data_IF_196767374917
#
_entry.id   IF_196767374917
#
_cell.length_a   1.000
_cell.length_b   1.000
_cell.length_c   1.000
_cell.angle_alpha   90.00
_cell.angle_beta   90.00
_cell.angle_gamma   90.00
#
_symmetry.space_group_name_H-M   'P 1'
#
loop_
_entity.id
_entity.type
_entity.pdbx_description
1 polymer ?
#
# COMPACT_ATOMS: atom_id res chain seq x y z
N UNK A 1 16.60 -24.30 -18.33
CA UNK A 1 14.69 -24.35 -17.36
C UNK A 1 15.31 -25.55 -16.02
N UNK A 2 15.42 -24.74 -15.03
CA UNK A 2 15.55 -25.50 -13.78
C UNK A 2 14.05 -26.00 -13.72
N UNK A 3 13.84 -27.43 -13.14
CA UNK A 3 12.34 -28.17 -12.59
C UNK A 3 12.39 -27.25 -11.36
N UNK A 4 11.06 -27.19 -11.79
CA UNK A 4 10.09 -26.15 -11.47
C UNK A 4 9.81 -26.13 -10.22
N UNK A 5 10.24 -25.43 -9.11
CA UNK A 5 9.90 -25.36 -7.74
C UNK A 5 8.66 -25.11 -7.69
N UNK A 6 7.39 -26.28 -7.07
CA UNK A 6 6.33 -25.41 -7.02
C UNK A 6 5.89 -24.44 -6.06
N UNK A 7 5.32 -23.56 -6.18
CA UNK A 7 5.04 -22.46 -5.54
C UNK A 7 4.38 -23.02 -4.32
N UNK A 8 5.08 -22.56 -3.03
CA UNK A 8 4.45 -23.42 -2.09
C UNK A 8 3.97 -21.82 -1.09
N UNK A 9 2.55 -22.15 -0.21
CA UNK A 9 1.81 -21.16 0.50
C UNK A 9 2.04 -21.78 1.84
N UNK A 10 2.49 -21.32 2.88
CA UNK A 10 2.70 -21.70 4.17
C UNK A 10 1.54 -21.11 5.48
N UNK A 11 0.63 -21.55 5.61
CA UNK A 11 -0.83 -20.96 6.64
C UNK A 11 -0.20 -21.49 7.97
N UNK A 12 0.20 -19.95 8.88
CA UNK A 12 0.80 -21.05 10.84
C UNK A 12 -0.27 -19.57 11.26
N UNK A 13 -1.39 -20.36 12.04
CA UNK A 13 -2.16 -19.79 12.82
C UNK A 13 -1.03 -18.97 14.26
N UNK A 14 -1.61 -17.53 14.30
CA UNK A 14 -0.70 -16.97 14.94
C UNK A 14 -1.75 -15.40 15.53
N UNK A 15 -2.30 -15.87 16.56
CA UNK A 15 -3.44 -15.23 17.33
C UNK A 15 -3.12 -13.75 17.78
N UNK A 16 -1.79 -14.11 18.39
CA UNK A 16 -1.20 -12.71 18.62
C UNK A 16 0.07 -12.23 18.47
N UNK A 17 0.58 -10.81 18.67
CA UNK A 17 2.25 -10.35 18.76
C UNK A 17 3.10 -11.02 19.32
N UNK A 18 3.01 -12.56 20.02
CA UNK A 18 3.84 -12.80 20.26
C UNK A 18 5.71 -12.75 19.72
N UNK A 19 6.49 -12.44 20.20
CA UNK A 19 8.00 -13.04 19.57
C UNK A 19 8.43 -14.70 19.71
N UNK A 20 7.89 -15.13 20.27
CA UNK A 20 8.86 -16.34 20.64
C UNK A 20 7.79 -17.12 19.18
N UNK A 21 6.44 -16.94 19.66
CA UNK A 21 5.55 -17.97 18.44
C UNK A 21 5.89 -17.49 17.08
N UNK A 22 5.42 -16.05 16.87
CA UNK A 22 6.29 -15.80 15.38
C UNK A 22 7.74 -16.03 14.94
N UNK A 23 8.53 -16.04 16.08
CA UNK A 23 10.07 -16.28 15.08
C UNK A 23 10.30 -17.96 15.15
N UNK A 24 9.12 -18.61 15.96
CA UNK A 24 9.03 -20.44 16.06
C UNK A 24 8.42 -20.37 14.17
N UNK A 25 7.20 -19.67 13.92
CA UNK A 25 6.58 -19.78 12.76
C UNK A 25 7.52 -19.54 11.81
N UNK A 26 8.22 -18.22 11.74
CA UNK A 26 8.98 -17.96 10.42
C UNK A 26 10.28 -19.39 10.17
N UNK A 27 10.83 -19.25 11.41
CA UNK A 27 11.79 -20.57 11.31
C UNK A 27 11.25 -21.69 10.47
N UNK A 28 9.98 -21.99 11.22
CA UNK A 28 9.51 -23.53 10.80
C UNK A 28 9.52 -23.33 8.99
N UNK A 29 8.59 -22.14 8.82
CA UNK A 29 8.00 -21.89 7.36
C UNK A 29 9.27 -21.89 6.80
N UNK A 30 10.37 -20.83 6.66
CA UNK A 30 11.19 -21.24 5.93
C UNK A 30 12.31 -22.43 6.01
N UNK A 31 12.38 -23.20 7.20
CA UNK A 31 12.99 -24.30 6.49
C UNK A 31 12.21 -25.01 5.90
N UNK A 32 10.57 -25.37 5.91
CA UNK A 32 9.90 -26.26 5.05
C UNK A 32 10.21 -25.83 3.49
N UNK A 33 9.85 -24.49 3.42
CA UNK A 33 10.45 -23.73 1.74
C UNK A 33 11.67 -23.99 1.19
N UNK A 34 12.57 -24.08 2.36
CA UNK A 34 13.84 -25.03 1.79
C UNK A 34 14.79 -23.64 1.64
N UNK A 35 14.17 -22.31 2.30
CA UNK A 35 14.77 -20.75 1.82
C UNK A 35 15.83 -20.69 2.65
N UNK A 36 17.20 -20.16 2.13
CA UNK A 36 18.40 -20.13 2.56
C UNK A 36 19.02 -18.43 2.10
N UNK A 37 18.67 -17.91 3.44
CA UNK A 37 19.11 -16.70 2.85
C UNK A 37 20.60 -16.35 2.37
N UNK A 38 21.04 -15.10 1.61
CA UNK A 38 22.51 -15.00 1.10
C UNK A 38 22.48 -13.76 1.36
N UNK A 39 24.33 -12.99 1.42
CA UNK A 39 24.47 -12.07 1.42
C UNK A 39 24.04 -11.12 1.83
N UNK A 40 23.74 -10.05 1.13
CA UNK A 40 23.09 -8.74 1.79
C UNK A 40 21.17 -9.10 1.73
N UNK A 41 21.00 -9.24 2.71
CA UNK A 41 19.79 -9.38 3.24
C UNK A 41 18.68 -7.85 2.80
N UNK A 42 17.74 -7.86 2.51
CA UNK A 42 16.96 -6.65 2.49
C UNK A 42 15.57 -6.99 2.95
N UNK A 43 15.15 -7.02 4.22
CA UNK A 43 13.43 -6.67 4.49
C UNK A 43 13.49 -5.67 4.38
N UNK A 44 11.94 -5.92 3.36
CA UNK A 44 10.84 -5.08 3.41
C UNK A 44 9.49 -4.79 4.15
N UNK A 45 9.34 -4.35 5.10
CA UNK A 45 8.13 -4.21 5.71
C UNK A 45 6.79 -3.58 4.59
N UNK A 46 5.62 -3.68 5.03
CA UNK A 46 4.52 -2.40 5.09
C UNK A 46 4.47 -1.01 5.79
N UNK A 47 4.84 -0.17 5.29
CA UNK A 47 4.53 1.40 5.97
C UNK A 47 4.36 2.23 4.63
N UNK A 48 3.08 2.31 3.90
CA UNK A 48 2.28 3.67 3.70
C UNK A 48 2.34 4.94 4.07
N UNK A 49 1.75 4.74 5.70
CA UNK A 49 1.11 6.03 6.27
C UNK A 49 1.20 5.12 8.34
N UNK A 50 1.55 5.80 9.19
CA UNK A 50 1.40 5.59 10.40
C UNK A 50 1.46 6.60 11.28
N UNK A 51 0.81 6.35 12.14
CA UNK A 51 0.06 7.91 13.52
C UNK A 51 -0.21 7.01 14.47
N UNK A 52 0.55 7.20 15.36
CA UNK A 52 0.70 6.94 17.07
C UNK A 52 -0.72 6.77 17.67
N UNK A 53 -1.82 7.86 17.02
CA UNK A 53 -3.27 7.97 17.37
C UNK A 53 -4.28 7.31 16.62
N UNK A 54 -3.98 7.13 15.44
CA UNK A 54 -5.34 6.99 14.81
C UNK A 54 -4.65 5.93 13.67
N UNK A 55 -3.76 5.31 13.53
CA UNK A 55 -3.42 4.71 12.17
C UNK A 55 -2.63 3.66 12.72
N UNK A 56 -3.01 3.14 13.28
CA UNK A 56 -2.72 1.13 13.83
C UNK A 56 -2.67 0.04 13.04
N UNK A 57 -2.04 -1.03 12.79
CA UNK A 57 -2.14 -2.32 12.13
C UNK A 57 -2.54 -1.80 10.80
N UNK A 58 -2.56 -0.54 10.09
CA UNK A 58 -2.05 -0.28 8.56
C UNK A 58 -0.74 -0.51 7.84
N UNK A 59 0.47 -1.05 8.82
CA UNK A 59 1.43 -1.66 8.69
C UNK A 59 2.22 -2.88 9.27
N UNK A 60 2.82 -3.18 8.66
CA UNK A 60 3.94 -4.41 9.32
C UNK A 60 4.27 -4.55 10.64
N UNK A 61 3.48 -4.88 11.85
CA UNK A 61 3.88 -4.99 13.19
C UNK A 61 4.95 -5.11 13.52
N UNK A 62 6.02 -4.15 14.22
CA UNK A 62 6.95 -4.27 14.57
C UNK A 62 7.97 -5.50 15.12
N UNK A 63 7.39 -6.32 15.80
CA UNK A 63 7.49 -7.63 16.21
C UNK A 63 7.63 -8.25 15.67
N UNK A 64 6.68 -8.63 14.11
CA UNK A 64 6.92 -9.71 13.23
C UNK A 64 8.31 -9.71 12.35
N UNK A 65 8.56 -8.18 12.31
CA UNK A 65 9.62 -7.36 11.56
C UNK A 65 11.07 -8.27 12.24
N UNK A 66 10.98 -8.07 13.56
CA UNK A 66 12.09 -7.94 14.84
C UNK A 66 11.90 -9.57 14.69
N UNK A 67 11.40 -10.86 14.85
CA UNK A 67 11.45 -11.61 14.77
C UNK A 67 12.18 -12.60 13.52
N UNK A 68 11.39 -12.11 12.57
CA UNK A 68 11.90 -12.10 11.27
C UNK A 68 14.11 -12.18 10.93
N UNK A 69 13.68 -10.78 11.50
CA UNK A 69 15.51 -10.43 11.81
C UNK A 69 16.19 -11.49 12.16
N UNK A 70 15.93 -11.89 13.39
CA UNK A 70 16.93 -12.95 14.42
C UNK A 70 16.81 -14.30 13.54
N UNK A 71 15.60 -14.88 13.08
CA UNK A 71 15.47 -16.06 11.96
C UNK A 71 16.56 -16.27 11.02
N UNK A 72 16.07 -14.84 10.60
CA UNK A 72 16.82 -14.95 9.69
C UNK A 72 18.69 -14.80 9.29
N UNK A 73 18.76 -14.20 10.62
CA UNK A 73 20.15 -14.43 11.32
C UNK A 73 20.72 -15.71 11.82
N UNK A 74 19.79 -15.85 12.45
CA UNK A 74 19.92 -17.72 12.46
C UNK A 74 20.39 -18.59 11.65
N UNK A 75 19.86 -18.43 10.74
CA UNK A 75 19.90 -18.97 9.21
C UNK A 75 21.03 -18.38 8.22
N UNK A 76 21.89 -17.38 8.92
CA UNK A 76 23.33 -17.06 8.61
C UNK A 76 23.34 -16.01 7.58
N UNK A 77 22.06 -15.21 7.66
CA UNK A 77 22.22 -13.97 7.05
C UNK A 77 22.91 -12.96 8.12
N UNK A 78 24.27 -12.76 8.04
CA UNK A 78 24.78 -11.64 8.40
C UNK A 78 24.90 -10.03 8.23
N UNK A 79 24.06 -9.59 6.90
CA UNK A 79 24.09 -8.60 6.85
C UNK A 79 22.33 -8.33 6.24
N UNK A 80 21.71 -8.20 7.64
CA UNK A 80 20.38 -7.48 7.58
C UNK A 80 19.58 -6.18 7.44
N UNK A 81 19.16 -5.37 6.51
CA UNK A 81 19.42 -4.36 6.33
C UNK A 81 17.29 -4.09 6.50
N UNK A 82 16.72 -3.40 7.11
CA UNK A 82 14.90 -3.15 7.32
C UNK A 82 14.92 -1.65 6.22
N UNK A 83 14.43 -1.56 4.99
CA UNK A 83 14.52 -0.57 4.30
C UNK A 83 12.79 -0.49 3.74
N UNK A 84 12.51 0.71 3.33
CA UNK A 84 11.02 0.98 3.39
C UNK A 84 10.78 3.03 2.80
N UNK A 85 10.30 3.27 1.98
CA UNK A 85 9.45 4.19 1.42
C UNK A 85 8.05 4.25 1.81
N UNK A 86 8.03 5.81 2.66
CA UNK A 86 6.20 5.75 2.86
C UNK A 86 5.61 6.91 1.77
N UNK A 87 4.64 7.03 2.11
CA UNK A 87 3.45 8.37 1.51
C UNK A 87 4.13 9.37 0.36
N UNK A 88 3.77 9.11 0.11
CA UNK A 88 4.01 10.99 -1.25
C UNK A 88 4.10 11.87 -0.04
N UNK A 89 4.69 12.92 -0.03
CA UNK A 89 4.45 14.16 0.36
C UNK A 89 5.10 14.42 1.82
N UNK A 90 5.27 13.14 2.26
CA UNK A 90 5.57 13.77 4.24
C UNK A 90 6.73 12.80 4.00
N UNK A 91 7.68 13.31 4.97
CA UNK A 91 9.15 12.24 5.15
C UNK A 91 8.71 11.09 5.69
N UNK A 92 9.20 9.80 5.16
CA UNK A 92 9.14 8.57 5.11
C UNK A 92 10.01 8.21 6.89
N UNK A 93 10.53 8.79 6.84
CA UNK A 93 11.10 8.40 8.13
C UNK A 93 10.17 9.36 9.35
N UNK A 94 9.03 10.08 9.19
CA UNK A 94 8.14 9.95 10.31
C UNK A 94 7.64 8.55 10.11
N UNK A 95 7.06 8.60 9.30
CA UNK A 95 6.20 7.16 9.23
C UNK A 95 7.23 5.99 10.38
N UNK A 96 8.22 5.97 9.74
CA UNK A 96 9.04 4.73 10.22
C UNK A 96 9.24 4.62 11.96
N UNK A 97 9.39 5.96 12.34
CA UNK A 97 9.40 6.33 13.92
C UNK A 97 8.06 6.16 14.30
N UNK A 98 6.90 6.26 13.66
CA UNK A 98 5.63 6.37 14.65
C UNK A 98 5.25 4.84 14.58
N UNK A 99 5.41 4.30 13.52
CA UNK A 99 5.42 2.74 13.18
C UNK A 99 6.15 1.52 13.97
N UNK A 100 6.87 2.27 15.19
CA UNK A 100 8.28 1.90 16.26
C UNK A 100 9.33 1.12 15.22
N UNK A 101 9.61 1.11 13.75
CA UNK A 101 10.13 0.45 13.47
C UNK A 101 11.88 0.82 13.74
N UNK A 102 12.46 2.27 14.01
CA UNK A 102 13.62 2.69 14.41
C UNK A 102 13.57 2.07 16.26
N UNK A 103 12.58 2.17 16.93
CA UNK A 103 12.79 1.42 18.11
C UNK A 103 12.97 0.09 17.98
N UNK A 104 12.48 -0.99 17.41
CA UNK A 104 12.48 -2.27 17.12
C UNK A 104 14.33 -2.28 16.39
N UNK A 105 14.92 -1.51 15.92
CA UNK A 105 16.04 -1.40 14.95
C UNK A 105 16.87 -1.54 15.77
N UNK A 106 16.86 -0.27 16.85
CA UNK A 106 18.05 -0.24 17.99
C UNK A 106 18.02 -1.11 18.63
N UNK A 107 17.00 -1.83 19.31
CA UNK A 107 16.41 -3.16 20.03
C UNK A 107 17.07 -3.97 19.36
N UNK A 108 16.95 -4.52 18.43
CA UNK A 108 17.43 -5.89 17.53
C UNK A 108 18.94 -5.58 17.19
N UNK A 109 19.54 -5.08 17.26
CA UNK A 109 20.65 -4.30 16.16
C UNK A 109 21.04 -4.48 15.05
N UNK A 110 19.79 -3.71 14.68
CA UNK A 110 19.51 -3.80 12.82
C UNK A 110 19.41 -2.54 11.98
N UNK A 111 19.92 -2.42 11.19
CA UNK A 111 20.04 -0.98 9.94
C UNK A 111 18.39 -0.47 9.64
N UNK A 112 17.74 0.29 10.12
CA UNK A 112 16.62 0.85 9.49
C UNK A 112 17.09 1.49 8.80
N UNK A 113 16.38 1.68 7.15
CA UNK A 113 16.77 2.91 6.26
C UNK A 113 15.13 3.51 5.68
N UNK A 114 15.09 4.58 5.40
CA UNK A 114 14.16 5.31 4.62
C UNK A 114 15.02 5.51 3.10
N UNK A 115 14.68 4.63 2.53
CA UNK A 115 14.79 4.53 0.83
C UNK A 115 14.70 6.18 0.27
N UNK A 116 14.35 7.16 0.54
CA UNK A 116 14.13 8.65 0.29
C UNK A 116 15.22 9.33 0.62
N UNK A 117 16.31 8.76 1.21
CA UNK A 117 17.51 9.00 2.14
C UNK A 117 18.81 8.55 1.51
N UNK A 118 18.59 7.61 0.65
CA UNK A 118 20.30 6.50 0.48
C UNK A 118 19.95 7.19 -1.22
N UNK A 119 21.18 6.89 -1.41
CA UNK A 119 21.53 7.32 -2.62
C UNK A 119 21.22 6.51 -3.83
N UNK A 120 20.84 6.77 -4.40
CA UNK A 120 20.30 6.10 -5.83
C UNK A 120 20.83 5.71 -7.20
N UNK A 121 19.86 4.94 -7.30
CA UNK A 121 21.28 3.93 -9.02
C UNK A 121 20.04 4.14 -9.92
N UNK A 122 20.30 4.79 -10.93
CA UNK A 122 19.19 4.56 -11.94
C UNK A 122 19.34 3.42 -12.60
N UNK A 123 18.06 2.35 -12.96
CA UNK A 123 17.97 0.93 -13.45
C UNK A 123 17.08 1.00 -14.33
N UNK A 124 18.02 0.68 -16.05
CA UNK A 124 16.81 0.48 -16.60
C UNK A 124 15.71 -0.58 -16.51
N UNK A 125 14.24 -0.57 -17.35
CA UNK A 125 13.98 -1.58 -16.94
C UNK A 125 13.44 -2.30 -18.67
N UNK A 126 13.47 -3.25 -18.36
CA UNK A 126 13.55 -4.39 -19.86
C UNK A 126 12.45 -4.90 -19.93
N UNK A 127 11.53 -5.22 -18.96
CA UNK A 127 9.82 -5.40 -19.67
C UNK A 127 8.97 -4.92 -18.72
N UNK A 128 9.24 -3.37 -18.19
CA UNK A 128 8.80 -2.23 -17.69
C UNK A 128 7.69 -1.70 -18.90
N UNK A 129 6.24 -2.02 -19.07
CA UNK A 129 5.61 -1.55 -19.54
C UNK A 129 5.79 0.57 -20.06
N UNK A 130 5.39 1.00 -18.43
CA UNK A 130 5.30 2.51 -18.59
C UNK A 130 6.54 2.99 -18.03
N UNK A 131 6.84 2.51 -16.98
CA UNK A 131 8.95 2.66 -16.50
C UNK A 131 9.91 1.97 -17.44
N UNK A 132 10.35 3.22 -18.14
CA UNK A 132 11.43 2.87 -18.58
C UNK A 132 12.85 2.80 -17.31
N UNK A 133 12.96 3.49 -16.61
CA UNK A 133 13.77 2.90 -15.84
C UNK A 133 13.46 3.41 -14.51
N UNK A 134 14.14 3.12 -13.26
CA UNK A 134 13.90 3.49 -12.13
C UNK A 134 14.93 3.91 -10.83
N UNK A 135 14.93 4.80 -10.39
CA UNK A 135 15.93 4.84 -9.53
C UNK A 135 15.53 4.03 -8.13
N UNK A 136 16.63 3.26 -8.13
CA UNK A 136 16.96 2.40 -7.34
C UNK A 136 17.70 2.63 -5.85
N UNK A 137 17.07 2.52 -4.50
CA UNK A 137 18.04 2.78 -3.14
C UNK A 137 18.80 2.00 -3.33
N UNK A 138 20.14 2.35 -2.83
CA UNK A 138 21.35 1.44 -2.57
C UNK A 138 21.23 -0.02 -1.67
N UNK A 139 20.31 0.29 -0.77
CA UNK A 139 19.70 -0.96 -0.20
C UNK A 139 19.24 -1.73 -0.95
N UNK A 140 18.29 -1.87 -1.70
CA UNK A 140 17.64 -2.64 -2.66
C UNK A 140 17.93 -3.03 -4.20
N UNK A 141 18.87 -1.84 -4.86
CA UNK A 141 20.04 -2.11 -5.77
C UNK A 141 21.37 -3.00 -4.90
N UNK A 142 21.57 -3.27 -4.04
CA UNK A 142 23.04 -4.20 -4.05
C UNK A 142 22.16 -5.32 -3.09
N UNK A 143 20.97 -6.00 -2.75
CA UNK A 143 20.36 -6.81 -2.05
C UNK A 143 20.40 -7.91 -2.68
N UNK A 144 21.24 -9.35 -2.46
CA UNK A 144 21.34 -10.19 -2.76
C UNK A 144 19.80 -11.20 -2.38
N UNK A 145 19.35 -11.08 -1.24
CA UNK A 145 18.21 -11.21 -1.15
C UNK A 145 17.28 -10.63 -0.52
N UNK A 146 15.91 -11.33 -0.80
CA UNK A 146 14.79 -10.18 -0.76
C UNK A 146 13.65 -10.69 0.09
N UNK A 147 13.45 -9.85 1.75
CA UNK A 147 12.47 -10.66 1.97
C UNK A 147 11.10 -9.80 1.92
N UNK A 148 9.87 -9.69 1.40
CA UNK A 148 8.78 -9.34 1.78
C UNK A 148 7.99 -9.31 2.76
N UNK A 149 7.53 -8.34 3.64
CA UNK A 149 7.08 -8.53 4.49
C UNK A 149 5.70 -7.36 4.59
N UNK A 150 4.68 -8.11 3.72
CA UNK A 150 3.34 -7.17 3.44
C UNK A 150 2.65 -7.19 4.32
N UNK A 151 1.51 -6.57 5.03
CA UNK A 151 0.62 -6.49 6.14
C UNK A 151 -0.55 -6.62 4.76
N UNK A 152 -1.45 -8.11 5.55
CA UNK A 152 -2.33 -8.26 4.66
C UNK A 152 -3.83 -7.45 5.02
N UNK A 153 -4.44 -6.82 3.66
CA UNK A 153 -5.07 -5.58 4.43
C UNK A 153 -6.03 -5.44 2.92
N UNK A 154 -7.24 -5.27 2.79
CA UNK A 154 -7.86 -4.93 1.95
C UNK A 154 -7.56 -3.43 1.52
N UNK A 155 -7.95 -2.65 0.30
CA UNK A 155 -7.40 -1.65 -0.60
C UNK A 155 -8.25 -0.86 -1.31
N UNK A 156 -7.99 0.37 -1.17
CA UNK A 156 -9.18 1.33 -2.21
C UNK A 156 -8.83 1.35 -3.25
N UNK A 157 -8.17 0.50 -3.83
CA UNK A 157 -7.83 1.01 -5.56
C UNK A 157 -7.24 -0.28 -5.82
N UNK A 158 -6.76 -1.31 -5.99
CA UNK A 158 -6.03 -2.36 -5.85
C UNK A 158 -7.04 -3.82 -5.77
N UNK A 159 -7.99 -3.44 -5.00
CA UNK A 159 -8.50 -4.89 -4.17
C UNK A 159 -8.10 -4.89 -3.29
N UNK A 160 -6.55 -5.87 -3.21
CA UNK A 160 -6.09 -5.97 -1.97
C UNK A 160 -4.26 -5.42 -1.97
N UNK A 161 -3.83 -4.85 -1.10
CA UNK A 161 -2.87 -4.79 -0.45
C UNK A 161 -1.96 -6.44 0.11
N UNK A 162 -1.00 -6.88 -0.71
CA UNK A 162 0.26 -8.00 0.18
C UNK A 162 1.67 -7.48 -1.12
N UNK A 163 1.91 -8.82 -1.02
CA UNK A 163 3.40 -8.43 -1.90
C UNK A 163 3.84 -8.06 -3.17
N UNK A 164 2.66 -8.09 -4.28
CA UNK A 164 2.89 -7.14 -5.50
C UNK A 164 2.72 -5.49 -4.89
N UNK A 165 1.62 -5.29 -4.63
CA UNK A 165 1.55 -3.80 -4.39
C UNK A 165 2.34 -3.42 -3.17
N UNK A 166 3.00 -4.17 -2.98
CA UNK A 166 4.13 -3.43 -1.52
C UNK A 166 5.15 -2.82 -1.79
N UNK A 167 5.31 -3.62 -3.62
CA UNK A 167 6.04 -2.98 -4.45
C UNK A 167 6.48 -1.68 -4.75
N UNK A 168 5.09 -1.21 -4.63
CA UNK A 168 5.07 0.40 -4.51
C UNK A 168 5.83 1.40 -3.68
N UNK A 169 6.10 0.86 -1.97
CA UNK A 169 7.25 1.78 -1.53
C UNK A 169 8.76 1.60 -2.19
N UNK A 170 9.15 0.48 -3.24
CA UNK A 170 10.33 0.68 -3.77
C UNK A 170 10.78 2.22 -4.44
N UNK A 171 9.82 2.82 -5.03
CA UNK A 171 9.86 4.18 -5.36
C UNK A 171 9.54 5.38 -4.88
N UNK A 172 11.09 6.33 -4.87
CA UNK A 172 11.30 7.32 -4.85
C UNK A 172 10.18 8.12 -4.66
N UNK A 173 10.45 9.25 -3.69
CA UNK A 173 8.61 9.82 -3.59
C UNK A 173 8.43 10.93 -5.05
N UNK A 174 9.65 11.24 -5.88
CA UNK A 174 9.55 11.66 -7.17
C UNK A 174 8.74 10.50 -8.16
N UNK A 175 8.98 9.46 -7.81
CA UNK A 175 8.54 8.39 -9.20
C UNK A 175 7.29 7.92 -8.32
N UNK A 176 6.92 8.04 -7.19
CA UNK A 176 5.46 7.57 -6.42
C UNK A 176 4.43 7.72 -6.92
N UNK A 177 4.20 9.13 -7.75
CA UNK A 177 2.86 9.44 -8.03
C UNK A 177 2.99 9.11 -10.02
N UNK A 178 3.99 8.78 -10.49
CA UNK A 178 3.98 8.29 -11.75
C UNK A 178 3.10 7.25 -12.38
N UNK A 179 2.43 7.51 -13.29
CA UNK A 179 1.27 5.92 -13.71
C UNK A 179 0.41 5.39 -12.62
N UNK A 180 0.03 7.11 -11.34
CA UNK A 180 -1.07 6.54 -10.11
C UNK A 180 -2.15 6.90 -10.43
N UNK A 181 -2.86 6.47 -11.64
CA UNK A 181 -3.99 6.96 -12.56
C UNK A 181 -4.51 5.48 -12.50
N UNK A 182 -5.29 5.58 -13.96
CA UNK A 182 -5.61 4.28 -14.31
C UNK A 182 -4.97 3.56 -14.76
N UNK A 183 -3.37 3.68 -14.81
CA UNK A 183 -2.38 2.24 -14.81
C UNK A 183 -1.78 2.06 -14.12
N UNK A 184 -2.35 2.51 -12.82
CA UNK A 184 -1.54 1.41 -11.22
C UNK A 184 -1.44 -0.05 -11.43
N UNK A 185 -2.48 -0.63 -11.79
CA UNK A 185 -2.14 -2.07 -11.92
C UNK A 185 -0.86 -2.10 -12.50
N UNK A 186 -1.06 -2.13 -13.93
CA UNK A 186 0.42 -1.94 -15.18
C UNK A 186 2.06 -1.21 -14.51
N UNK A 187 1.51 -0.47 -13.22
CA UNK A 187 2.88 0.08 -12.63
C UNK A 187 2.67 -0.34 -11.75
N UNK A 188 2.11 -1.27 -10.58
CA UNK A 188 2.34 -2.54 -9.74
C UNK A 188 3.33 -3.42 -10.29
N UNK A 189 2.88 -4.14 -12.01
CA UNK A 189 3.58 -5.43 -12.30
C UNK A 189 5.27 -4.50 -12.78
N UNK A 190 5.11 -3.54 -13.33
CA UNK A 190 6.47 -3.38 -14.01
C UNK A 190 7.69 -3.07 -12.69
N UNK A 191 6.70 -2.86 -11.34
CA UNK A 191 7.99 -2.80 -10.06
C UNK A 191 8.77 -3.98 -9.82
N UNK A 192 7.80 -5.04 -10.29
CA UNK A 192 8.58 -6.64 -10.19
C UNK A 192 9.75 -6.91 -10.58
N UNK A 193 9.84 -5.70 -11.58
CA UNK A 193 11.31 -6.59 -12.27
C UNK A 193 12.54 -6.19 -11.53
N UNK A 194 12.46 -4.74 -10.82
CA UNK A 194 13.35 -5.04 -9.53
C UNK A 194 12.71 -5.59 -8.70
N UNK A 195 11.48 -5.47 -7.77
CA UNK A 195 11.13 -6.04 -6.11
C UNK A 195 10.64 -7.12 -6.06
N UNK A 196 11.12 -8.07 -7.48
CA UNK A 196 11.13 -9.45 -6.70
C UNK A 196 11.41 -9.98 -5.82
N UNK A 197 10.90 -10.55 -4.82
CA UNK A 197 10.88 -11.12 -3.63
C UNK A 197 11.44 -12.56 -3.54
N UNK A 198 12.39 -12.73 -2.75
CA UNK A 198 12.79 -14.62 -3.06
C UNK A 198 11.63 -15.45 -1.38
N UNK A 199 11.61 -14.55 -0.99
CA UNK A 199 10.18 -14.92 0.21
C UNK A 199 9.19 -13.60 0.04
N UNK A 200 8.35 -14.03 0.80
CA UNK A 200 6.77 -13.15 1.24
C UNK A 200 6.57 -13.50 3.04
N UNK A 201 6.78 -12.39 3.80
CA UNK A 201 6.24 -13.34 4.99
C UNK A 201 5.24 -12.46 5.61
N UNK A 202 3.61 -12.47 5.01
CA UNK A 202 2.75 -11.98 5.34
C UNK A 202 2.38 -11.84 6.47
N UNK A 203 2.06 -10.54 7.54
CA UNK A 203 1.43 -10.05 8.51
C UNK A 203 0.00 -10.47 8.31
N UNK A 204 -0.38 -10.78 8.66
CA UNK A 204 -2.13 -11.21 9.00
C UNK A 204 -2.66 -11.63 10.10
N UNK A 205 -1.59 -11.20 11.30
CA UNK A 205 -2.05 -11.29 12.46
C UNK A 205 -3.65 -10.66 13.14
N UNK A 206 -3.48 -9.11 12.64
CA UNK A 206 -4.43 -8.43 12.19
C UNK A 206 -4.24 -8.15 10.96
N UNK A 207 -5.73 -7.94 10.04
CA UNK A 207 -5.60 -7.88 8.81
C UNK A 207 -6.40 -5.75 9.31
N UNK A 208 -6.71 -5.08 8.05
CA UNK A 208 -6.80 -3.90 8.10
C UNK A 208 -8.18 -3.77 6.81
N UNK A 209 -9.35 -2.98 7.35
CA UNK A 209 -10.08 -2.70 6.05
C UNK A 209 -9.86 -1.39 6.18
N UNK A 210 -11.16 -0.68 5.36
CA UNK A 210 -11.47 0.78 5.25
C UNK A 210 -10.02 1.34 4.33
N UNK A 211 -9.61 2.29 4.85
CA UNK A 211 -8.71 3.26 4.25
C UNK A 211 -7.01 3.42 5.05
N UNK A 212 -6.32 3.07 3.85
CA UNK A 212 -5.06 2.91 4.54
C UNK A 212 -4.32 3.50 5.80
N UNK A 213 -5.11 5.21 5.30
CA UNK A 213 -4.57 6.26 6.32
C UNK A 213 -5.97 6.45 7.70
N UNK A 214 -7.00 5.01 7.64
CA UNK A 214 -7.84 5.44 7.79
C UNK A 214 -8.40 3.63 8.59
N UNK A 215 -7.17 3.03 9.35
CA UNK A 215 -7.40 1.55 8.72
C UNK A 215 -8.40 1.19 9.76
N UNK A 216 -9.57 0.23 10.08
CA UNK A 216 -10.59 -0.68 10.68
C UNK A 216 -9.77 -2.06 10.64
N UNK A 217 -8.95 -2.27 12.41
CA UNK A 217 -8.21 -3.39 12.81
C UNK A 217 -9.36 -4.85 12.38
N UNK A 218 -8.64 -6.01 12.21
CA UNK A 218 -9.93 -6.93 12.44
C UNK A 218 -8.39 -8.20 12.46
N UNK A 219 -9.17 -8.65 13.68
CA UNK A 219 -8.00 -10.00 14.28
C UNK A 219 -8.63 -11.83 13.58
N UNK A 220 -7.61 -11.65 12.53
CA UNK A 220 -7.84 -13.12 11.75
C UNK A 220 -6.58 -14.27 11.75
N UNK A 221 -5.48 -13.71 12.98
CA UNK A 221 -4.59 -14.70 13.60
C UNK A 221 -4.08 -15.43 12.74
N UNK A 222 -3.33 -14.70 11.68
CA UNK A 222 -2.68 -15.52 10.55
C UNK A 222 -1.06 -15.00 10.22
N UNK A 223 -0.12 -15.85 10.17
CA UNK A 223 1.03 -15.53 9.39
C UNK A 223 1.10 -16.68 8.27
N UNK A 224 1.18 -15.70 7.37
CA UNK A 224 1.37 -16.67 5.51
C UNK A 224 3.06 -16.41 5.35
N UNK A 225 3.50 -17.30 5.06
CA UNK A 225 4.94 -17.60 4.50
C UNK A 225 4.76 -18.07 3.28
N UNK A 226 5.16 -17.81 2.07
CA UNK A 226 5.56 -17.93 0.57
C UNK A 226 6.83 -17.94 -0.25
N UNK A 227 7.50 -19.02 -1.17
CA UNK A 227 8.19 -18.53 -1.96
C UNK A 227 8.19 -17.90 -3.21
N UNK A 228 7.03 -17.44 -3.41
CA UNK A 228 6.45 -17.28 -4.50
C UNK A 228 5.37 -15.98 -4.33
N UNK A 229 5.52 -14.73 -4.82
CA UNK A 229 4.79 -13.36 -4.49
C UNK A 229 3.69 -13.56 -5.03
N UNK A 230 3.46 -13.99 -6.49
CA UNK A 230 1.80 -14.11 -6.95
C UNK A 230 0.93 -15.18 -5.87
N UNK A 231 1.59 -16.54 -5.81
CA UNK A 231 1.01 -17.76 -5.06
C UNK A 231 0.26 -16.82 -3.57
N UNK A 232 1.16 -15.87 -2.85
CA UNK A 232 1.35 -15.56 -1.65
C UNK A 232 -0.24 -14.15 -1.72
N UNK A 233 -0.39 -13.77 -2.97
CA UNK A 233 -1.18 -12.59 -3.07
C UNK A 233 -2.90 -13.10 -3.31
N UNK A 234 -2.30 -14.69 -4.73
CA UNK A 234 -3.35 -15.23 -4.86
C UNK A 234 -4.51 -15.84 -3.40
N UNK A 235 -3.54 -16.58 -2.96
CA UNK A 235 -3.98 -17.53 -1.44
C UNK A 235 -4.73 -16.09 -0.34
N UNK A 236 -3.85 -14.99 -0.73
CA UNK A 236 -4.55 -13.59 0.37
C UNK A 236 -5.83 -13.07 0.19
N UNK A 237 -6.09 -13.09 -1.50
CA UNK A 237 -7.11 -12.71 -2.47
C UNK A 237 -8.31 -13.20 -1.68
N UNK A 238 -7.87 -14.93 -1.52
CA UNK A 238 -9.27 -16.05 -1.62
C UNK A 238 -9.26 -15.89 0.33
N UNK A 239 -8.14 -15.81 0.72
CA UNK A 239 -8.80 -15.20 2.30
C UNK A 239 -9.68 -14.27 2.51
N UNK A 240 -9.69 -12.93 1.60
CA UNK A 240 -10.53 -12.32 2.07
C UNK A 240 -11.58 -11.93 1.49
N UNK A 241 -12.02 -13.10 0.80
CA UNK A 241 -12.88 -13.45 0.02
C UNK A 241 -13.44 -13.00 -1.60
N UNK A 242 -11.73 -12.78 -2.20
CA UNK A 242 -12.23 -12.19 -3.65
C UNK A 242 -11.28 -13.40 -4.61
N UNK A 243 -11.65 -13.45 -5.90
CA UNK A 243 -11.41 -14.35 -6.76
C UNK A 243 -9.86 -13.79 -6.94
N UNK A 244 -8.73 -14.53 -7.17
CA UNK A 244 -7.29 -13.64 -7.87
C UNK A 244 -7.77 -13.22 -8.86
N UNK A 245 -8.61 -13.82 -9.96
CA UNK A 245 -9.03 -12.95 -11.50
C UNK A 245 -9.22 -12.05 -11.18
N UNK A 246 -10.09 -11.44 -9.98
CA UNK A 246 -10.42 -10.32 -9.33
C UNK A 246 -9.55 -9.08 -9.43
N UNK A 247 -8.66 -9.63 -9.00
CA UNK A 247 -7.18 -8.50 -8.79
C UNK A 247 -6.50 -8.64 -10.04
N UNK A 248 -6.62 -7.35 -10.90
CA UNK A 248 -6.08 -6.90 -11.78
C UNK A 248 -4.48 -6.96 -12.12
N UNK A 249 -3.79 -6.69 -10.65
CA UNK A 249 -2.33 -6.66 -11.00
C UNK A 249 -2.10 -8.29 -10.97
N UNK A 250 -2.71 -9.12 -10.63
CA UNK A 250 -2.24 -10.56 -10.62
C UNK A 250 -2.23 -11.27 -11.89
N UNK A 251 -3.52 -10.78 -12.48
CA UNK A 251 -3.71 -11.47 -13.50
C UNK A 251 -2.43 -10.59 -14.52
N UNK A 252 -1.95 -9.35 -14.40
CA UNK A 252 -1.47 -8.68 -15.44
C UNK A 252 -0.17 -9.12 -15.25
N UNK A 253 0.38 -9.86 -13.96
CA UNK A 253 1.72 -10.28 -13.36
C UNK A 253 1.68 -11.85 -13.95
N UNK A 254 0.60 -12.57 -13.85
CA UNK A 254 0.73 -13.87 -14.46
C UNK A 254 0.96 -13.88 -16.29
N UNK A 255 0.54 -12.70 -16.72
CA UNK A 255 0.43 -12.76 -18.22
C UNK A 255 1.94 -12.76 -18.50
N UNK A 256 2.68 -11.51 -17.75
CA UNK A 256 4.10 -11.50 -18.04
C UNK A 256 4.88 -12.12 -17.65
N UNK A 257 4.69 -13.06 -17.20
CA UNK A 257 5.27 -14.48 -16.64
C UNK A 257 6.20 -14.32 -15.74
N UNK A 258 5.52 -13.32 -14.70
CA UNK A 258 6.40 -13.46 -13.21
C UNK A 258 5.86 -14.76 -12.26
N UNK A 259 4.36 -15.47 -12.89
CA UNK A 259 4.34 -16.28 -11.81
C UNK A 259 3.08 -17.30 -12.38
N UNK A 260 2.03 -17.70 -11.41
CA UNK A 260 0.93 -18.20 -11.90
C UNK A 260 -0.47 -17.60 -10.57
N UNK A 261 -1.44 -17.93 -11.10
CA UNK A 261 -2.35 -17.49 -10.04
C UNK A 261 -3.24 -18.79 -9.73
N UNK A 262 -3.19 -19.63 -10.84
CA UNK A 262 -4.02 -20.65 -11.16
C UNK A 262 -3.72 -21.84 -9.70
N UNK A 263 -4.87 -22.59 -9.32
CA UNK A 263 -4.48 -23.52 -8.13
C UNK A 263 -3.87 -24.28 -7.81
N UNK A 264 -4.38 -24.92 -9.37
CA UNK A 264 -3.40 -26.21 -9.90
C UNK A 264 -1.36 -26.01 -9.43
N UNK A 265 -1.44 -25.01 -9.81
CA UNK A 265 -0.16 -24.53 -9.48
C UNK A 265 1.01 -23.78 -8.24
N UNK A 266 -0.19 -23.62 -7.06
CA UNK A 266 -0.20 -23.58 -5.46
C UNK A 266 -0.37 -24.69 -4.95
N UNK A 267 0.64 -24.84 -4.27
CA UNK A 267 0.01 -25.75 -3.03
C UNK A 267 0.28 -25.30 -1.55
N UNK A 268 -0.75 -25.62 -0.88
CA UNK A 268 -1.10 -24.51 0.24
C UNK A 268 -1.15 -25.75 1.24
N UNK A 269 0.00 -25.20 2.02
CA UNK A 269 -0.02 -26.45 3.37
C UNK A 269 0.03 -25.21 4.64
N UNK A 270 -0.25 -26.39 6.06
CA UNK A 270 -0.44 -25.01 7.03
C UNK A 270 -0.92 -25.95 8.02
N UNK A 271 -1.33 -25.40 9.53
CA UNK A 271 -1.91 -25.46 10.64
C UNK A 271 -3.75 -24.95 10.53
N UNK A 272 -3.90 -24.45 9.41
CA UNK A 272 -4.77 -23.52 8.94
C UNK A 272 -5.43 -23.27 7.49
N UNK A 273 -6.57 -23.65 6.79
CA UNK A 273 -7.49 -23.67 5.82
C UNK A 273 -7.81 -22.49 5.17
N UNK A 274 -7.90 -22.34 4.10
CA UNK A 274 -8.29 -20.78 3.03
C UNK A 274 -10.00 -20.29 3.93
N UNK A 275 -10.24 -22.16 3.38
CA UNK A 275 -11.87 -21.83 3.82
C UNK A 275 -12.21 -21.42 5.69
N UNK A 276 -11.56 -21.96 6.69
CA UNK A 276 -11.27 -21.41 7.75
C UNK A 276 -10.77 -20.09 7.78
N UNK A 277 -10.28 -19.53 6.85
CA UNK A 277 -9.68 -17.81 7.55
C UNK A 277 -10.95 -16.86 6.45
N UNK A 278 -11.17 -17.60 4.82
CA UNK A 278 -11.86 -16.80 4.32
C UNK A 278 -13.70 -16.91 4.96
N UNK A 279 -14.10 -17.90 5.75
CA UNK A 279 -15.30 -17.92 6.77
C UNK A 279 -15.19 -16.57 7.92
N UNK A 280 -14.07 -16.75 8.15
CA UNK A 280 -13.90 -15.52 9.37
C UNK A 280 -14.26 -13.81 8.55
N UNK A 281 -13.22 -13.65 7.33
CA UNK A 281 -13.49 -12.51 6.52
C UNK A 281 -15.26 -12.18 6.16
N UNK A 282 -16.04 -13.60 5.78
CA UNK A 282 -16.69 -13.42 4.83
C UNK A 282 -17.77 -12.12 5.62
N UNK A 283 -18.21 -11.36 4.68
CA UNK A 283 -19.04 -10.02 5.28
C UNK A 283 -18.48 -8.68 5.31
N UNK A 284 -17.30 -8.83 5.38
CA UNK A 284 -16.07 -7.45 6.10
C UNK A 284 -16.52 -6.59 4.92
N UNK A 285 -16.85 -5.64 4.90
CA UNK A 285 -17.25 -4.63 4.38
C UNK A 285 -16.38 -3.58 4.23
N UNK A 286 -15.21 -3.54 3.03
CA UNK A 286 -13.94 -2.00 3.45
C UNK A 286 -14.83 -0.90 2.71
N UNK A 287 -14.64 -0.17 3.71
CA UNK A 287 -15.34 1.12 3.62
C UNK A 287 -14.49 1.79 2.67
N UNK A 288 -14.65 2.56 1.70
CA UNK A 288 -14.26 3.73 0.43
C UNK A 288 -13.51 2.55 -0.98
N UNK A 289 -13.87 1.70 -0.35
CA UNK A 289 -13.58 0.36 -2.11
C UNK A 289 -14.19 0.65 -2.99
N UNK A 290 -15.31 0.97 -2.80
CA UNK A 290 -16.57 1.03 -3.75
C UNK A 290 -17.06 2.22 -3.01
N UNK A 291 -16.60 3.79 -3.73
CA UNK A 291 -17.05 5.18 -3.43
C UNK A 291 -18.66 5.14 -3.42
N UNK A 292 -19.46 4.36 -4.38
CA UNK A 292 -21.29 4.53 -4.16
C UNK A 292 -21.74 3.83 -3.04
N UNK A 293 -21.08 3.28 -2.10
CA UNK A 293 -21.78 2.71 -1.09
C UNK A 293 -20.98 3.32 -0.10
N UNK A 294 -20.63 4.73 -0.25
CA UNK A 294 -20.35 5.40 0.91
C UNK A 294 -21.40 5.96 1.48
N UNK A 295 -22.13 5.87 2.84
CA UNK A 295 -23.18 6.63 3.98
C UNK A 295 -22.72 8.20 3.83
N UNK A 296 -23.29 8.45 2.56
CA UNK A 296 -23.32 10.30 2.64
C UNK A 296 -24.12 10.67 1.62
N UNK A 297 -25.07 11.98 1.37
CA UNK A 297 -25.51 12.91 1.09
C UNK A 297 -24.57 13.12 -0.61
N UNK A 298 -23.83 12.92 -0.35
CA UNK A 298 -22.99 13.36 -1.25
C UNK A 298 -22.98 11.96 -2.58
N UNK A 299 -23.61 12.51 -3.63
CA UNK A 299 -23.80 11.76 -5.05
C UNK A 299 -22.47 12.12 -5.72
N UNK A 300 -22.08 10.86 -6.55
CA UNK A 300 -20.66 10.28 -6.95
C UNK A 300 -20.91 10.01 -8.32
N UNK A 301 -20.59 10.81 -9.31
CA UNK A 301 -20.70 10.81 -10.52
C UNK A 301 -18.85 10.32 -11.64
N UNK A 302 -19.11 9.10 -11.69
CA UNK A 302 -17.87 8.51 -11.89
C UNK A 302 -17.61 8.23 -13.67
N UNK A 303 -16.99 8.98 -14.11
CA UNK A 303 -16.76 8.83 -15.96
C UNK A 303 -15.35 7.97 -15.97
N UNK A 304 -15.19 8.14 -17.77
CA UNK A 304 -14.20 7.29 -17.98
C UNK A 304 -13.11 8.52 -18.33
N UNK A 305 -11.51 8.17 -18.06
CA UNK A 305 -10.60 8.89 -18.80
C UNK A 305 -10.81 8.73 -20.14
N UNK A 306 -10.77 10.07 -21.56
CA UNK A 306 -10.92 10.48 -22.51
C UNK A 306 -9.75 9.88 -23.10
N UNK A 307 -8.83 9.61 -22.50
CA UNK A 307 -7.67 9.04 -23.48
C UNK A 307 -7.41 7.66 -23.97
N UNK A 308 -8.36 7.16 -22.30
CA UNK A 308 -8.02 5.14 -22.42
C UNK A 308 -9.26 4.83 -21.97
N UNK A 309 -10.35 5.58 -21.73
CA UNK A 309 -11.92 5.11 -21.81
C UNK A 309 -11.79 4.31 -20.57
N UNK A 310 -11.04 4.38 -19.29
CA UNK A 310 -11.27 3.84 -18.34
C UNK A 310 -11.25 4.37 -17.02
N UNK A 311 -12.11 4.49 -15.91
CA UNK A 311 -12.13 4.74 -14.99
C UNK A 311 -10.99 5.20 -14.14
N UNK A 312 -10.27 6.49 -13.63
CA UNK A 312 -9.25 6.98 -12.85
C UNK A 312 -9.25 6.46 -11.72
N UNK A 313 -9.37 4.78 -11.28
CA UNK A 313 -9.31 4.28 -9.77
C UNK A 313 -8.22 4.77 -8.95
N UNK A 314 -6.75 4.39 -9.35
CA UNK A 314 -5.75 4.78 -9.17
C UNK A 314 -5.46 6.36 -8.71
N UNK A 315 -5.81 7.34 -9.38
CA UNK A 315 -5.41 8.70 -9.12
C UNK A 315 -6.65 9.49 -8.41
N UNK A 316 -7.91 10.19 -9.23
CA UNK A 316 -9.02 10.75 -8.74
C UNK A 316 -9.67 10.12 -7.76
N UNK A 317 -10.31 8.53 -7.92
CA UNK A 317 -10.89 7.93 -6.65
C UNK A 317 -10.19 7.65 -5.60
N UNK A 318 -8.61 7.45 -6.15
CA UNK A 318 -8.19 7.38 -4.68
C UNK A 318 -7.76 7.85 -4.02
N UNK A 319 -7.60 9.56 -4.13
CA UNK A 319 -7.59 10.42 -3.82
C UNK A 319 -8.64 10.94 -3.52
N UNK A 320 -9.67 11.01 -4.19
CA UNK A 320 -11.21 11.04 -2.90
C UNK A 320 -12.08 10.21 -2.11
N UNK A 321 -11.44 9.27 -2.22
CA UNK A 321 -11.74 7.85 -1.56
C UNK A 321 -10.74 8.28 0.21
N UNK A 322 -9.53 8.50 -0.19
CA UNK A 322 -8.54 8.55 1.07
C UNK A 322 -8.70 9.82 1.58
N UNK A 323 -9.11 11.23 0.70
CA UNK A 323 -9.62 12.13 1.41
C UNK A 323 -10.73 11.88 2.13
N UNK A 324 -12.03 11.44 2.18
CA UNK A 324 -13.29 11.31 3.20
C UNK A 324 -12.88 10.40 3.85
N UNK A 325 -12.55 9.22 3.95
CA UNK A 325 -11.70 8.37 5.13
C UNK A 325 -10.95 8.91 5.93
N UNK A 326 -10.04 9.76 5.56
CA UNK A 326 -8.79 10.79 6.44
C UNK A 326 -9.87 11.43 7.50
N UNK A 327 -10.75 11.95 6.68
CA UNK A 327 -11.86 13.09 7.44
C UNK A 327 -12.59 12.30 8.15
N UNK A 328 -13.56 11.27 7.90
CA UNK A 328 -14.30 10.39 8.77
C UNK A 328 -13.79 9.74 10.07
N UNK A 329 -12.44 9.51 9.66
CA UNK A 329 -11.42 8.77 10.72
C UNK A 329 -11.09 9.56 11.52
N UNK A 330 -10.90 11.19 11.65
CA UNK A 330 -10.41 11.80 12.69
C UNK A 330 -11.37 12.58 13.25
N UNK A 331 -12.60 12.92 12.65
CA UNK A 331 -14.16 13.36 13.10
C UNK A 331 -14.97 12.40 12.15
N UNK A 332 -15.65 11.18 13.43
CA UNK A 332 -16.11 10.12 12.56
C UNK A 332 -18.00 11.19 12.57
N UNK A 333 -18.45 10.27 11.85
CA UNK A 333 -19.72 10.71 10.82
C UNK A 333 -19.74 12.38 10.10
N UNK A 334 -18.31 12.78 9.74
CA UNK A 334 -18.28 14.30 9.26
C UNK A 334 -18.72 13.91 8.03
N UNK A 335 -18.44 12.75 7.36
CA UNK A 335 -18.71 12.01 6.12
C UNK A 335 -20.30 11.80 5.67
N UNK A 336 -20.91 11.31 6.84
CA UNK A 336 -22.54 10.99 6.81
C UNK A 336 -23.35 12.48 6.72
N UNK A 337 -23.11 13.20 7.27
CA UNK A 337 -23.44 14.76 7.56
C UNK A 337 -22.74 15.81 7.06
N UNK A 338 -22.17 15.20 5.58
CA UNK A 338 -21.73 16.12 4.59
C UNK A 338 -23.00 16.90 4.17
N UNK A 339 -22.67 18.11 3.53
CA UNK A 339 -23.17 18.99 3.00
C UNK A 339 -24.17 17.86 1.65
N UNK A 340 -25.58 18.02 1.38
CA UNK A 340 -25.97 17.52 0.10
C UNK A 340 -25.52 17.95 -1.25
N UNK A 341 -24.83 17.28 -2.32
CA UNK A 341 -24.26 17.95 -3.53
C UNK A 341 -23.78 16.62 -4.42
N UNK A 342 -22.95 16.89 -5.61
CA UNK A 342 -22.63 16.05 -6.16
C UNK A 342 -21.03 16.05 -6.76
N UNK A 343 -20.22 14.67 -6.41
CA UNK A 343 -19.08 15.15 -6.95
C UNK A 343 -18.75 14.16 -8.20
N UNK A 344 -17.75 15.03 -9.32
CA UNK A 344 -17.80 14.28 -10.89
C UNK A 344 -16.23 13.87 -10.87
N UNK A 345 -15.76 12.81 -11.55
CA UNK A 345 -14.51 12.57 -11.91
C UNK A 345 -14.41 11.96 -13.22
N UNK A 346 -13.42 12.01 -13.99
CA UNK A 346 -13.80 11.88 -15.53
C UNK A 346 -14.61 12.49 -16.28
N UNK A 347 -14.80 11.70 -17.49
CA UNK A 347 -15.42 12.25 -18.64
C UNK A 347 -17.23 11.23 -18.19
N UNK A 348 -18.21 12.18 -18.02
CA UNK A 348 -19.01 11.35 -16.91
C UNK A 348 -20.14 11.64 -18.38
N UNK A 349 -21.26 10.29 -18.42
CA UNK A 349 -22.32 10.68 -19.58
C UNK A 349 -23.19 10.53 -18.92
N UNK A 350 -24.09 12.16 -18.82
CA UNK A 350 -25.54 11.87 -18.27
C UNK A 350 -25.35 13.51 -17.41
N UNK A 351 -26.60 13.39 -16.86
CA UNK A 351 -26.90 14.78 -16.08
C UNK A 351 -26.55 14.40 -14.58
N UNK A 352 -26.27 16.08 -14.63
CA UNK A 352 -25.72 16.33 -12.76
C UNK A 352 -26.99 17.31 -12.79
N UNK A 353 -27.18 17.31 -11.82
CA UNK A 353 -28.70 18.08 -11.47
C UNK A 353 -28.67 17.81 -9.79
N UNK A 354 -28.29 19.15 -8.90
CA UNK A 354 -28.05 19.58 -7.68
C UNK A 354 -28.11 21.33 -7.74
N UNK A 355 -29.79 21.36 -8.02
CA UNK A 355 -29.77 22.77 -8.10
C UNK A 355 -30.14 23.53 -6.31
N UNK A 356 -29.92 22.75 -5.63
CA UNK A 356 -29.64 23.55 -4.06
C UNK A 356 -27.96 23.43 -3.35
N UNK A 357 -27.80 22.23 -3.99
CA UNK A 357 -26.18 21.66 -3.91
C UNK A 357 -25.07 22.06 -4.74
N UNK A 358 -24.02 22.17 -4.32
CA UNK A 358 -22.46 22.39 -4.80
C UNK A 358 -22.35 21.22 -5.44
N UNK A 359 -21.35 21.01 -7.12
CA UNK A 359 -20.87 20.61 -7.68
C UNK A 359 -19.48 20.67 -7.37
N UNK A 360 -18.74 19.62 -7.67
CA UNK A 360 -17.36 19.38 -7.53
C UNK A 360 -16.49 18.38 -8.74
N UNK A 361 -15.77 19.07 -9.44
CA UNK A 361 -15.16 18.85 -10.70
C UNK A 361 -14.04 17.75 -9.92
N UNK A 362 -13.28 16.90 -10.20
CA UNK A 362 -11.80 16.70 -9.82
C UNK A 362 -10.68 16.35 -10.56
N UNK A 363 -10.04 16.55 -11.42
CA UNK A 363 -8.82 16.69 -12.54
C UNK A 363 -9.22 17.33 -13.25
N UNK A 364 -8.24 17.56 -14.31
CA UNK A 364 -8.24 17.89 -15.37
C UNK A 364 -9.17 17.90 -16.59
N UNK A 365 -9.03 16.49 -16.43
CA UNK A 365 -9.90 15.44 -18.05
C UNK A 365 -11.76 15.59 -17.45
N UNK A 366 -12.27 16.43 -16.14
CA UNK A 366 -12.94 15.79 -15.71
C UNK A 366 -14.56 17.07 -16.66
N UNK A 367 -15.36 15.88 -16.98
CA UNK A 367 -16.37 16.76 -17.89
C UNK A 367 -17.41 16.29 -17.53
N UNK A 368 -18.65 16.89 -17.87
CA UNK A 368 -20.07 16.33 -17.80
C UNK A 368 -20.88 16.33 -19.24
N UNK A 369 -20.86 15.34 -20.08
CA UNK A 369 -21.36 15.07 -21.19
C UNK A 369 -23.21 14.99 -21.09
N UNK A 370 -23.92 15.97 -21.07
CA UNK A 370 -25.07 15.86 -20.58
C UNK A 370 -25.39 17.44 -19.75
N UNK A 371 -26.56 17.67 -19.37
CA UNK A 371 -27.14 18.49 -18.20
C UNK A 371 -26.45 18.76 -16.76
N UNK A 372 -25.79 20.04 -16.71
CA UNK A 372 -24.62 20.52 -15.24
C UNK A 372 -25.72 21.45 -14.22
N UNK A 373 -26.32 21.43 -13.65
CA UNK A 373 -27.23 22.53 -12.68
C UNK A 373 -26.78 21.89 -11.36
N UNK A 374 -26.33 23.50 -11.04
CA UNK A 374 -26.04 23.29 -9.54
C UNK A 374 -26.09 24.58 -9.03
N UNK A 375 -26.41 24.69 -7.77
CA UNK A 375 -25.99 25.86 -6.76
C UNK A 375 -24.68 26.84 -7.03
N UNK A 376 -23.86 25.96 -6.80
CA UNK A 376 -22.29 26.16 -7.05
C UNK A 376 -21.56 25.17 -7.82
N UNK A 377 -20.66 25.25 -9.00
CA UNK A 377 -19.66 24.53 -9.54
C UNK A 377 -18.47 24.70 -8.88
N UNK A 378 -17.45 24.09 -8.75
CA UNK A 378 -15.98 24.76 -8.16
C UNK A 378 -15.69 23.43 -9.26
N UNK A 379 -13.91 23.30 -9.32
CA UNK A 379 -13.19 22.55 -10.02
C UNK A 379 -11.63 22.30 -8.85
N UNK A 380 -11.61 21.25 -8.88
CA UNK A 380 -9.76 20.84 -8.47
C UNK A 380 -9.49 20.68 -9.36
N UNK A 381 -8.14 21.36 -9.77
CA UNK A 381 -7.48 21.16 -11.45
C UNK A 381 -5.93 20.25 -11.02
N UNK A 382 -5.96 19.45 -11.56
CA UNK A 382 -4.09 18.82 -11.53
C UNK A 382 -4.34 17.01 -12.16
N UNK A 383 -3.60 16.33 -12.38
CA UNK A 383 -2.99 15.30 -13.15
C UNK A 383 -1.44 14.91 -13.22
N UNK A 384 -1.17 14.90 -11.80
CA UNK A 384 -2.02 13.93 -10.61
C UNK A 384 -2.54 14.65 -9.48
N UNK A 385 -3.74 14.78 -9.08
CA UNK A 385 -4.17 15.60 -7.97
C UNK A 385 -3.23 16.54 -7.19
N UNK A 386 -3.18 17.84 -6.74
CA UNK A 386 -2.75 17.95 -5.18
C UNK A 386 -3.48 17.92 -4.56
N UNK A 387 -2.49 17.41 -3.73
CA UNK A 387 -3.10 16.56 -2.24
C UNK A 387 -3.78 17.88 -1.32
N UNK A 388 -3.15 18.86 -1.19
CA UNK A 388 -3.18 20.38 -0.31
C UNK A 388 -4.80 20.86 -0.90
N UNK A 389 -4.72 21.16 -2.31
CA UNK A 389 -6.03 21.31 -3.14
C UNK A 389 -7.30 20.50 -2.65
N UNK A 390 -7.05 19.73 -2.68
CA UNK A 390 -8.21 18.21 -2.27
C UNK A 390 -8.40 18.67 -0.97
N UNK A 391 -7.73 18.72 0.14
CA UNK A 391 -8.03 18.68 1.28
C UNK A 391 -8.51 19.75 2.10
N UNK A 392 -8.34 20.45 1.25
CA UNK A 392 -9.13 22.63 1.77
C UNK A 392 -10.51 22.23 1.17
N UNK A 393 -10.38 22.09 -0.51
CA UNK A 393 -11.08 22.34 -1.30
C UNK A 393 -12.58 21.54 -0.94
N UNK A 394 -12.32 20.21 -0.71
CA UNK A 394 -13.44 19.02 -0.59
C UNK A 394 -14.20 19.66 0.43
N UNK A 395 -13.80 19.71 1.88
CA UNK A 395 -14.43 19.85 3.21
C UNK A 395 -15.27 20.99 2.90
N UNK A 396 -14.36 21.84 2.53
CA UNK A 396 -14.89 23.00 2.30
C UNK A 396 -16.34 23.21 1.46
N UNK A 397 -16.32 22.44 0.61
CA UNK A 397 -17.32 22.69 -0.25
C UNK A 397 -18.74 21.95 0.22
N UNK A 398 -17.89 20.68 1.44
CA UNK A 398 -19.28 19.93 1.80
C UNK A 398 -19.43 20.19 2.94
N UNK A 399 -18.87 21.27 4.01
CA UNK A 399 -19.28 21.90 5.31
C UNK A 399 -18.49 20.14 6.12
N UNK A 400 -17.23 19.54 5.58
CA UNK A 400 -16.27 18.76 6.07
C UNK A 400 -15.58 20.09 7.07
N UNK A 401 -15.13 19.52 8.38
CA UNK A 401 -14.11 19.46 9.08
C UNK A 401 -12.67 19.27 8.32
N UNK A 402 -11.52 20.12 7.84
CA UNK A 402 -10.23 19.19 7.37
C UNK A 402 -9.23 18.79 8.28
N UNK A 403 -8.50 18.01 7.73
CA UNK A 403 -7.95 16.93 8.60
C UNK A 403 -6.11 17.92 8.10
N UNK A 404 -5.78 18.96 7.29
CA UNK A 404 -4.99 19.94 7.32
C UNK A 404 -4.49 20.70 8.45
N UNK A 405 -5.51 21.12 9.15
CA UNK A 405 -4.92 21.74 10.37
C UNK A 405 -5.21 21.73 11.63
N UNK A 406 -4.64 20.24 11.48
CA UNK A 406 -4.34 19.42 13.08
C UNK A 406 -3.13 19.68 13.78
N UNK A 407 -2.98 20.46 14.78
CA UNK A 407 -1.82 21.11 15.62
C UNK A 407 -0.76 20.00 15.48
N UNK A 408 -1.11 19.35 15.88
CA UNK A 408 0.04 17.62 16.58
C UNK A 408 0.97 17.33 15.26
N UNK A 409 -0.16 17.23 14.12
CA UNK A 409 0.73 16.97 12.46
C UNK A 409 1.20 17.51 11.95
N UNK A 410 0.80 19.07 12.30
CA UNK A 410 1.86 20.15 11.92
C UNK A 410 3.38 20.04 12.17
N UNK A 411 3.00 20.18 13.27
CA UNK A 411 4.56 20.09 14.77
C UNK A 411 5.50 18.72 13.90
N UNK A 412 4.77 17.36 13.69
CA UNK A 412 5.70 16.41 13.52
C UNK A 412 6.08 16.05 11.51
N UNK A 413 5.18 17.03 11.24
CA UNK A 413 5.91 17.32 9.77
C UNK A 413 7.11 18.39 10.11
N UNK A 414 6.85 19.33 10.28
CA UNK A 414 7.98 20.42 10.37
C UNK A 414 8.99 19.56 10.92
N UNK A 415 9.15 18.97 11.84
CA UNK A 415 10.47 18.69 12.53
C UNK A 415 10.92 17.48 11.52
N UNK A 416 10.14 16.37 11.08
CA UNK A 416 10.74 15.44 10.47
C UNK A 416 11.23 15.43 8.96
N UNK A 417 10.61 16.80 8.58
CA UNK A 417 11.47 17.36 7.59
C UNK A 417 12.43 18.11 7.47
N UNK A 418 13.08 18.97 8.60
CA UNK A 418 14.50 19.41 8.70
C UNK A 418 15.08 18.02 8.80
N UNK A 419 15.12 16.95 9.84
CA UNK A 419 15.89 16.05 10.32
C UNK A 419 15.61 15.04 8.62
N UNK A 420 15.02 15.26 7.95
CA UNK A 420 15.41 14.67 6.31
C UNK A 420 16.74 15.10 5.60
N UNK A 421 16.14 16.67 5.92
CA UNK A 421 17.05 17.58 5.10
C UNK A 421 18.51 17.68 5.87
N UNK A 422 18.77 17.38 6.86
CA UNK A 422 20.30 17.21 7.31
C UNK A 422 20.99 15.77 7.17
N UNK A 423 20.05 14.72 7.15
CA UNK A 423 19.97 13.35 6.57
C UNK A 423 20.98 12.88 5.56
N UNK A 424 20.10 13.96 4.47
CA UNK A 424 20.24 13.97 3.08
C UNK A 424 21.76 14.63 2.46
N UNK A 425 22.18 15.75 3.30
CA UNK A 425 23.27 16.65 3.31
C UNK A 425 24.50 15.57 4.28
N UNK A 426 24.15 15.19 5.46
CA UNK A 426 25.40 14.04 5.89
C UNK A 426 25.39 12.99 4.85
N UNK A 427 24.16 12.50 4.37
CA UNK A 427 24.97 11.37 3.39
C UNK A 427 25.79 11.28 2.14
N UNK A 428 25.43 12.48 2.11
CA UNK A 428 25.97 13.69 1.00
C UNK A 428 27.55 13.48 1.07
N UNK A 429 28.21 14.15 2.12
CA UNK A 429 29.30 14.74 3.22
C UNK A 429 29.53 13.21 3.35
N UNK A 430 29.34 12.09 3.89
CA UNK A 430 29.95 10.93 4.49
C UNK A 430 30.16 10.14 3.66
N UNK A 431 29.66 9.77 2.17
CA UNK A 431 29.84 9.31 0.93
C UNK A 431 30.90 9.55 0.00
N UNK A 432 31.39 10.37 0.04
CA UNK A 432 32.55 10.70 -0.41
C UNK A 432 33.27 10.28 -0.24
N UNK A 433 34.21 9.47 0.41
CA UNK A 433 35.23 8.56 1.32
C UNK A 433 34.81 6.82 0.88
#
# INVERSE_FOLDING_TARGET
MTKDKRKKVILRRCDSYNEAVISGIIKESLTDLGIKPNGKTLIKPNVVTANKAYIFDSYTHPTVIGSAVDVLRSMGAADVTVGESGGYGIPSRLFLKESGYFKMGKEKGVRVVDFNEEKYYKVPLKKGMWHKSMRVAKSLHNADFKVWMPKLKYHICCTITNALKLNIGILTHAERMLYHDDRLNEKIVDLLEIGFPNVVISDAVKIAHGYESAPKPFDLGLILVANDPLAADAVGAKILGFKPEDVIHLVMASERGYGSIADVDIEVTGDVTIEELAKKTKGIVSEYQDIHKVDTPIKFYTGNDPDRGRFCYGGCLAALKGCLGTIDARRPGSVKNARPGGIVTGVYKGDVIHPDGPVLLIGDCTKVLGKLEAKKVKRIKGCPLGTKMLFVTLPRTFGMPSPLFDPRDAVLFIYNSVVKGMRKVSNIIFTRK
#
